data_IF_986183767433
#
_entry.id   IF_986183767433
#
_cell.length_a   1.000
_cell.length_b   1.000
_cell.length_c   1.000
_cell.angle_alpha   90.00
_cell.angle_beta   90.00
_cell.angle_gamma   90.00
#
_symmetry.space_group_name_H-M   'P 1'
#
loop_
_entity.id
_entity.type
_entity.pdbx_description
1 polymer ?
#
# COMPACT_ATOMS: atom_id res chain seq x y z
N UNK A 1 11.98 33.96 -48.55
CA UNK A 1 11.59 32.62 -47.92
C UNK A 1 12.05 31.28 -47.79
N UNK A 2 13.31 31.29 -47.96
CA UNK A 2 14.45 30.17 -47.85
C UNK A 2 14.54 29.66 -46.10
N UNK A 3 14.38 30.81 -45.49
CA UNK A 3 14.76 30.46 -43.79
C UNK A 3 13.22 29.84 -43.21
N UNK A 4 12.23 30.10 -43.23
CA UNK A 4 11.22 29.55 -42.55
C UNK A 4 11.06 27.85 -43.54
N UNK A 5 11.32 27.45 -44.14
CA UNK A 5 11.33 26.42 -45.14
C UNK A 5 12.70 25.71 -43.91
N UNK A 6 13.48 25.73 -43.67
CA UNK A 6 14.69 25.32 -43.11
C UNK A 6 13.98 24.85 -41.60
N UNK A 7 13.64 25.53 -41.32
CA UNK A 7 13.00 25.73 -39.57
C UNK A 7 11.59 24.55 -39.38
N UNK A 8 11.05 24.57 -40.41
CA UNK A 8 10.11 23.27 -41.09
C UNK A 8 10.59 22.47 -40.73
N UNK A 9 11.97 22.16 -41.42
CA UNK A 9 12.33 20.93 -41.64
C UNK A 9 12.80 20.12 -40.63
N UNK A 10 13.66 21.57 -39.61
CA UNK A 10 14.30 20.96 -38.77
C UNK A 10 13.26 20.34 -37.25
N UNK A 11 11.85 21.11 -36.97
CA UNK A 11 10.93 20.69 -36.08
C UNK A 11 10.49 19.49 -36.83
N UNK A 12 10.46 19.44 -38.11
CA UNK A 12 9.60 17.87 -38.28
C UNK A 12 10.52 16.70 -38.14
N UNK A 13 11.93 16.93 -38.02
CA UNK A 13 13.03 15.72 -37.64
C UNK A 13 12.85 15.63 -36.38
N UNK A 14 12.91 16.66 -35.38
CA UNK A 14 13.03 16.83 -34.07
C UNK A 14 11.77 16.41 -33.06
N UNK A 15 10.44 15.98 -34.23
CA UNK A 15 9.16 15.34 -33.53
C UNK A 15 9.22 14.05 -34.43
N UNK A 16 10.07 13.63 -34.71
CA UNK A 16 9.68 12.51 -35.83
C UNK A 16 11.27 11.54 -34.80
N UNK A 17 12.08 12.42 -34.28
CA UNK A 17 13.34 11.25 -33.59
C UNK A 17 12.72 11.64 -31.97
N UNK A 18 12.20 12.26 -31.39
CA UNK A 18 11.47 11.95 -30.30
C UNK A 18 10.40 10.82 -30.44
N UNK A 19 9.55 10.92 -31.55
CA UNK A 19 9.03 9.75 -31.46
C UNK A 19 8.86 8.19 -31.85
N UNK A 20 10.04 8.14 -32.44
CA UNK A 20 11.24 7.17 -32.28
C UNK A 20 11.80 6.68 -31.14
N UNK A 21 11.88 7.43 -30.54
CA UNK A 21 12.87 7.43 -29.04
C UNK A 21 11.40 6.96 -27.79
N UNK A 22 10.10 7.50 -28.19
CA UNK A 22 9.06 6.91 -27.47
C UNK A 22 8.70 5.40 -28.02
N UNK A 23 8.71 4.79 -29.39
CA UNK A 23 8.51 3.90 -29.80
C UNK A 23 9.91 2.85 -29.33
N UNK A 24 10.70 3.20 -29.43
CA UNK A 24 11.84 2.29 -28.76
C UNK A 24 11.71 2.42 -26.88
N UNK A 25 11.03 2.81 -26.05
CA UNK A 25 10.95 2.30 -25.02
C UNK A 25 9.93 1.73 -24.93
N UNK A 26 8.68 1.29 -25.89
CA UNK A 26 8.25 -0.18 -25.60
C UNK A 26 8.54 -1.47 -25.75
N UNK A 27 9.38 -1.37 -26.27
CA UNK A 27 10.44 -2.80 -26.35
C UNK A 27 10.19 -3.63 -24.85
N UNK A 28 9.25 -4.66 -25.33
CA UNK A 28 8.71 -5.27 -23.61
C UNK A 28 10.02 -5.85 -23.41
N UNK A 29 10.42 -5.40 -22.30
CA UNK A 29 11.43 -6.08 -21.31
C UNK A 29 10.96 -7.68 -21.42
N UNK A 30 11.66 -8.64 -21.88
CA UNK A 30 11.68 -9.70 -22.12
C UNK A 30 12.69 -10.90 -21.05
N UNK A 31 11.79 -10.62 -20.27
CA UNK A 31 12.47 -11.42 -18.92
C UNK A 31 13.66 -12.69 -19.63
N UNK A 32 14.17 -12.82 -18.99
CA UNK A 32 15.49 -13.68 -19.15
C UNK A 32 14.84 -14.46 -18.01
N UNK A 33 14.39 -16.41 -17.98
CA UNK A 33 13.69 -17.05 -17.20
C UNK A 33 14.68 -16.42 -15.72
N UNK A 34 15.71 -16.05 -15.72
CA UNK A 34 16.44 -16.12 -14.77
C UNK A 34 16.29 -15.02 -13.90
N UNK A 35 15.75 -13.63 -14.37
CA UNK A 35 15.73 -12.71 -13.40
C UNK A 35 14.36 -11.66 -13.79
N UNK A 36 13.89 -11.26 -12.53
CA UNK A 36 13.12 -10.80 -11.80
C UNK A 36 13.15 -9.03 -11.35
N UNK A 37 12.29 -8.24 -11.84
CA UNK A 37 12.40 -7.08 -11.79
C UNK A 37 11.63 -6.60 -10.28
N UNK A 38 11.75 -5.32 -9.51
CA UNK A 38 11.40 -4.81 -8.71
C UNK A 38 9.48 -4.67 -8.84
N UNK A 39 9.16 -4.12 -9.72
CA UNK A 39 8.06 -4.19 -10.27
C UNK A 39 7.20 -5.53 -10.01
N UNK A 40 7.80 -6.48 -10.44
CA UNK A 40 6.72 -8.09 -10.35
C UNK A 40 7.02 -8.55 -9.05
N UNK A 41 7.81 -8.50 -8.29
CA UNK A 41 8.55 -8.96 -6.97
C UNK A 41 7.29 -8.17 -6.14
N UNK A 42 6.70 -6.86 -5.97
CA UNK A 42 5.97 -6.48 -5.34
C UNK A 42 4.47 -7.22 -5.97
N UNK A 43 4.47 -6.95 -7.07
CA UNK A 43 3.07 -7.99 -7.34
C UNK A 43 3.02 -8.88 -7.14
N UNK A 44 3.82 -9.92 -7.55
CA UNK A 44 3.75 -11.15 -7.14
C UNK A 44 3.96 -11.67 -5.62
N UNK A 45 4.56 -10.57 -4.79
CA UNK A 45 3.85 -10.51 -2.73
C UNK A 45 2.44 -10.17 -2.44
N UNK A 46 1.82 -9.66 -3.29
CA UNK A 46 0.29 -9.00 -3.28
C UNK A 46 -0.36 -9.98 -3.84
N UNK A 47 -0.11 -10.43 -4.78
CA UNK A 47 -0.50 -11.88 -5.42
C UNK A 47 -0.58 -13.16 -4.47
N UNK A 48 0.68 -13.50 -3.52
CA UNK A 48 0.87 -14.24 -2.90
C UNK A 48 0.01 -14.31 -1.53
N UNK A 49 -0.27 -13.02 -1.18
CA UNK A 49 -1.40 -12.63 0.13
C UNK A 49 -2.55 -12.62 -0.58
N UNK A 50 -3.23 -13.01 -1.47
CA UNK A 50 -4.91 -12.88 -2.04
C UNK A 50 -5.40 -11.29 -1.77
N UNK A 51 -4.24 -10.23 -2.27
CA UNK A 51 -4.61 -8.68 -2.77
C UNK A 51 -4.65 -8.73 -4.38
N UNK A 52 -5.78 -8.33 -4.93
CA UNK A 52 -6.50 -8.73 -6.28
C UNK A 52 -7.06 -7.33 -6.92
N UNK A 53 -6.81 -6.07 -5.60
CA UNK A 53 -7.23 -5.32 -6.12
C UNK A 53 -6.13 -4.16 -5.26
N UNK A 54 -5.91 -2.89 -6.44
CA UNK A 54 -5.20 -1.47 -5.58
C UNK A 54 -6.56 -0.40 -6.14
N UNK A 55 -6.09 0.42 -5.54
CA UNK A 55 -6.54 1.97 -5.54
C UNK A 55 -5.77 3.06 -5.91
N UNK A 56 -5.59 4.15 -6.58
CA UNK A 56 -4.39 5.16 -6.51
C UNK A 56 -4.94 6.01 -7.77
N UNK A 57 -3.86 6.59 -7.60
CA UNK A 57 -3.77 7.32 -8.82
C UNK A 57 -2.69 7.48 -9.64
N UNK A 58 -2.55 6.84 -10.61
CA UNK A 58 -1.62 6.48 -11.59
C UNK A 58 -0.34 8.16 -11.75
N UNK A 59 0.88 7.70 -11.46
CA UNK A 59 1.75 9.04 -12.14
C UNK A 59 3.38 8.61 -11.88
N UNK A 60 4.36 9.63 -12.09
CA UNK A 60 5.55 9.02 -12.08
C UNK A 60 5.60 8.55 -10.22
N UNK A 61 6.41 8.12 -10.05
CA UNK A 61 7.36 6.49 -10.64
C UNK A 61 6.21 5.20 -10.78
N UNK A 62 5.09 5.65 -10.40
CA UNK A 62 4.37 4.09 -10.61
C UNK A 62 3.72 4.14 -11.31
N UNK A 63 3.66 4.55 -12.87
CA UNK A 63 2.77 4.27 -13.97
C UNK A 63 2.99 2.97 -14.62
N UNK A 64 4.21 2.45 -14.28
CA UNK A 64 4.54 1.49 -15.05
C UNK A 64 4.29 -0.29 -13.89
N UNK A 65 4.38 0.34 -12.69
CA UNK A 65 3.71 -0.74 -11.99
C UNK A 65 2.23 -0.99 -11.37
N UNK A 66 1.56 0.14 -12.62
CA UNK A 66 0.11 0.07 -12.51
C UNK A 66 -0.06 -0.90 -13.94
N UNK A 67 0.71 -0.42 -15.10
CA UNK A 67 0.31 -1.13 -16.01
C UNK A 67 0.69 -2.55 -15.87
N UNK A 68 1.77 -2.82 -15.52
CA UNK A 68 1.97 -4.62 -14.97
C UNK A 68 1.32 -4.67 -13.75
N UNK A 69 0.86 -4.16 -13.32
CA UNK A 69 -0.33 -5.16 -11.90
C UNK A 69 -1.78 -5.20 -13.11
N UNK A 70 -2.03 -4.65 -14.06
CA UNK A 70 -2.85 -4.97 -15.03
C UNK A 70 -3.00 -5.88 -15.58
N UNK A 71 -1.61 -5.84 -16.19
CA UNK A 71 -1.57 -7.02 -17.23
C UNK A 71 -1.20 -8.46 -16.12
N UNK A 72 -1.02 -8.66 -15.10
CA UNK A 72 -0.81 -9.31 -13.89
C UNK A 72 -1.76 -10.22 -13.42
N UNK A 73 -3.10 -9.11 -13.74
CA UNK A 73 -4.52 -10.01 -13.24
C UNK A 73 -4.96 -8.91 -12.49
N UNK A 74 -4.08 -7.82 -12.11
CA UNK A 74 -4.86 -6.98 -10.51
C UNK A 74 -5.66 -5.95 -10.99
N UNK A 75 -6.22 -5.91 -10.47
CA UNK A 75 -7.82 -5.10 -10.61
C UNK A 75 -7.23 -3.54 -10.21
N UNK A 76 -6.71 -2.62 -10.95
CA UNK A 76 -6.28 -1.24 -10.49
C UNK A 76 -7.39 -0.29 -10.69
N UNK A 77 -8.29 0.57 -9.80
CA UNK A 77 -9.02 1.14 -9.34
C UNK A 77 -8.80 2.73 -9.62
N UNK A 78 -8.82 3.80 -10.34
CA UNK A 78 -7.90 4.78 -10.21
C UNK A 78 -9.11 5.97 -9.86
N UNK A 79 -8.43 6.87 -9.01
CA UNK A 79 -9.25 7.71 -8.85
C UNK A 79 -8.92 9.25 -9.56
N UNK A 80 -8.73 10.37 -9.12
CA UNK A 80 -8.77 11.71 -9.23
C UNK A 80 -8.36 12.58 -8.25
N UNK A 81 -8.13 12.31 -7.04
CA UNK A 81 -7.55 12.27 -5.97
C UNK A 81 -7.37 11.18 -4.92
N UNK A 82 -5.58 11.19 -4.54
CA UNK A 82 -5.23 10.01 -3.62
C UNK A 82 -6.02 9.69 -2.15
N UNK A 83 -6.48 10.60 -1.87
CA UNK A 83 -7.28 11.05 -0.52
C UNK A 83 -8.38 10.30 -0.90
N UNK A 84 -9.05 10.22 -1.90
CA UNK A 84 -10.33 9.50 -2.04
C UNK A 84 -9.63 8.04 -2.49
N UNK A 85 -8.93 7.63 -2.89
CA UNK A 85 -7.92 6.18 -2.70
C UNK A 85 -8.11 5.79 -1.85
N UNK A 86 -7.06 6.29 -1.10
CA UNK A 86 -7.41 6.25 0.21
C UNK A 86 -7.89 5.42 1.39
N UNK A 87 -8.95 6.14 1.32
CA UNK A 87 -10.46 5.87 1.85
C UNK A 87 -11.06 4.70 1.34
N UNK A 88 -11.16 4.82 -0.20
CA UNK A 88 -12.16 3.40 -0.50
C UNK A 88 -10.97 2.07 -0.25
N UNK A 89 -9.50 2.41 -0.47
CA UNK A 89 -8.69 1.38 0.36
C UNK A 89 -9.07 0.79 1.95
N UNK A 90 -8.77 1.71 2.50
CA UNK A 90 -9.41 1.58 3.81
C UNK A 90 -10.81 0.79 4.14
N UNK A 91 -11.66 1.65 3.24
CA UNK A 91 -13.33 0.86 3.60
C UNK A 91 -13.30 -0.57 3.30
N UNK A 92 -12.45 -0.68 1.95
CA UNK A 92 -12.00 -2.24 1.42
C UNK A 92 -11.30 -3.28 2.02
N UNK A 93 -10.19 -2.72 3.15
CA UNK A 93 -9.76 -3.28 3.73
C UNK A 93 -10.31 -3.54 5.19
N UNK A 94 -11.51 -2.74 5.63
CA UNK A 94 -12.31 -3.08 6.64
C UNK A 94 -13.44 -4.12 6.41
N UNK A 95 -14.11 -4.30 4.83
CA UNK A 95 -14.90 -4.89 5.05
C UNK A 95 -14.73 -6.27 4.54
N UNK A 96 -12.85 -6.39 3.87
CA UNK A 96 -12.59 -7.95 3.53
C UNK A 96 -11.65 -8.09 4.64
N UNK A 97 -11.47 -7.73 5.80
CA UNK A 97 -10.37 -7.93 6.82
C UNK A 97 -8.78 -8.45 6.31
N UNK A 98 -8.76 -7.93 4.84
CA UNK A 98 -7.79 -7.98 4.35
C UNK A 98 -6.80 -6.42 3.98
N UNK A 99 -5.82 -6.00 3.81
CA UNK A 99 -5.25 -4.49 3.95
C UNK A 99 -5.56 -4.09 2.64
N UNK A 100 -6.41 -2.97 2.34
CA UNK A 100 -6.95 -2.28 1.21
C UNK A 100 -5.10 -1.81 1.03
N UNK A 101 -4.93 -1.69 -0.50
CA UNK A 101 -3.71 -1.38 -1.06
C UNK A 101 -3.91 0.25 -1.63
N UNK A 102 -3.41 1.32 -1.04
CA UNK A 102 -3.31 2.52 -1.68
C UNK A 102 -2.28 2.52 -2.40
N UNK A 103 -2.01 3.53 -3.42
CA UNK A 103 -0.95 3.51 -4.35
C UNK A 103 -0.72 4.63 -4.74
N UNK A 104 0.22 4.96 -4.44
CA UNK A 104 0.20 7.08 -4.92
C UNK A 104 1.46 6.76 -5.27
N UNK A 105 1.73 8.54 -5.69
CA UNK A 105 3.38 8.97 -6.59
C UNK A 105 3.98 9.40 -5.31
N UNK A 106 5.06 9.84 -5.30
CA UNK A 106 6.15 9.96 -4.30
C UNK A 106 5.44 11.69 -4.39
N UNK A 107 5.71 12.80 -2.98
CA UNK A 107 5.80 13.89 -2.51
C UNK A 107 4.39 13.94 -2.60
N UNK A 108 3.52 15.06 -3.60
CA UNK A 108 2.14 15.61 -3.77
C UNK A 108 1.38 14.42 -3.28
N UNK A 109 1.45 13.21 -4.04
CA UNK A 109 0.08 12.06 -3.97
C UNK A 109 0.71 11.46 -2.54
N UNK A 110 1.66 11.04 -2.05
CA UNK A 110 1.92 10.43 -0.53
C UNK A 110 1.23 11.33 0.13
N UNK A 111 1.52 12.94 -0.21
CA UNK A 111 0.92 13.72 1.13
C UNK A 111 -0.42 13.90 1.23
N UNK A 112 -1.00 13.65 0.09
CA UNK A 112 -2.46 13.61 -0.07
C UNK A 112 -3.03 12.43 0.34
N UNK A 113 -2.44 10.90 0.58
CA UNK A 113 -2.96 9.82 0.73
C UNK A 113 -2.77 9.92 2.44
N UNK A 114 -2.18 10.84 3.13
CA UNK A 114 -1.79 11.09 4.68
C UNK A 114 -2.88 10.94 5.52
N UNK A 115 -4.10 11.98 4.83
CA UNK A 115 -5.18 11.92 5.47
C UNK A 115 -6.16 10.57 5.79
N UNK A 116 -6.22 10.00 4.74
CA UNK A 116 -6.40 8.72 4.73
C UNK A 116 -5.59 7.63 5.25
N UNK A 117 -4.33 7.26 5.28
CA UNK A 117 -4.01 7.33 5.93
C UNK A 117 -4.26 6.86 8.01
N UNK A 118 -4.09 8.15 8.21
CA UNK A 118 -4.30 8.57 9.63
C UNK A 118 -5.72 8.47 10.22
N UNK A 119 -6.98 8.49 9.06
CA UNK A 119 -8.18 8.20 9.22
C UNK A 119 -7.91 6.12 9.74
N UNK A 120 -7.10 5.36 8.39
CA UNK A 120 -7.32 4.07 8.82
C UNK A 120 -6.58 3.70 10.64
N UNK A 121 -5.30 4.21 10.54
CA UNK A 121 -4.90 4.24 12.00
C UNK A 121 -6.10 4.68 13.27
N UNK A 122 -6.85 5.37 13.02
CA UNK A 122 -7.36 6.28 14.00
C UNK A 122 -8.93 5.04 14.25
N UNK A 123 -9.27 4.45 13.28
CA UNK A 123 -10.39 3.87 12.82
C UNK A 123 -10.20 2.17 12.71
N UNK A 124 -9.18 1.83 12.95
CA UNK A 124 -8.25 0.37 13.30
C UNK A 124 -8.36 -0.24 11.71
N UNK A 125 -8.72 0.28 10.17
CA UNK A 125 -9.43 -0.31 8.83
C UNK A 125 -7.87 -0.50 8.40
N UNK A 126 -7.53 -2.05 7.71
CA UNK A 126 -6.30 -2.58 7.72
C UNK A 126 -5.83 -2.08 5.98
N UNK A 127 -4.96 -1.55 5.97
CA UNK A 127 -4.41 -0.45 4.86
C UNK A 127 -2.94 -0.15 4.77
N UNK A 128 -2.49 -0.38 3.19
CA UNK A 128 -1.17 -0.38 3.35
C UNK A 128 -0.96 1.17 2.13
N UNK A 129 -0.98 1.86 2.40
CA UNK A 129 -0.09 3.46 1.86
C UNK A 129 1.41 2.57 0.91
N UNK A 130 0.81 2.66 -0.20
CA UNK A 130 2.14 2.37 -0.61
C UNK A 130 2.55 3.88 -1.80
N UNK A 131 3.85 4.20 -1.63
CA UNK A 131 4.04 5.10 -2.35
C UNK A 131 5.48 5.15 -2.94
N UNK A 132 5.86 5.42 -4.21
CA UNK A 132 7.19 5.55 -4.73
C UNK A 132 7.80 6.91 -3.92
N UNK A 133 9.04 6.82 -3.67
CA UNK A 133 9.73 8.27 -3.35
C UNK A 133 10.97 8.18 -3.97
N UNK A 134 11.62 9.84 -3.71
CA UNK A 134 13.02 9.94 -4.11
C UNK A 134 13.93 8.76 -3.40
N UNK A 135 15.35 9.02 -4.39
CA UNK A 135 16.18 8.56 -3.26
C UNK A 135 16.98 8.95 -2.36
N UNK A 136 17.58 8.07 -1.41
CA UNK A 136 17.69 8.28 -0.50
C UNK A 136 19.09 9.91 -0.49
N UNK A 137 20.00 9.23 -1.16
CA UNK A 137 20.78 9.72 -1.82
C UNK A 137 20.51 11.33 -1.92
N UNK A 138 19.39 11.56 -2.88
CA UNK A 138 18.94 13.22 -3.44
C UNK A 138 18.08 13.55 -1.74
N UNK A 139 17.49 12.71 -1.28
CA UNK A 139 16.87 13.83 -0.30
C UNK A 139 17.73 14.29 1.04
N UNK A 140 18.91 13.32 1.16
CA UNK A 140 19.63 13.45 2.24
C UNK A 140 20.46 14.96 1.93
N UNK A 141 20.56 14.89 0.84
CA UNK A 141 21.82 15.96 0.35
C UNK A 141 20.77 17.41 -0.50
N UNK A 142 19.45 17.25 -0.48
CA UNK A 142 18.95 18.41 -0.39
C UNK A 142 18.64 19.28 -1.90
N UNK A 143 18.86 18.84 -2.63
CA UNK A 143 19.53 19.35 -4.16
C UNK A 143 18.70 20.08 -5.28
N UNK A 144 17.00 20.11 -4.24
CA UNK A 144 16.17 21.15 -4.42
C UNK A 144 14.92 20.77 -5.76
N UNK A 145 14.65 19.50 -5.56
CA UNK A 145 13.54 18.44 -6.26
C UNK A 145 12.55 18.96 -5.10
N UNK A 146 11.19 19.40 -6.13
CA UNK A 146 10.18 18.98 -5.43
C UNK A 146 9.76 17.95 -4.66
N UNK A 147 9.83 16.55 -5.38
CA UNK A 147 9.44 15.29 -4.90
C UNK A 147 10.53 15.00 -3.17
N UNK A 148 12.17 16.08 -3.08
CA UNK A 148 12.78 15.15 -2.17
C UNK A 148 11.76 15.38 -0.19
N UNK A 149 11.35 14.89 -0.40
CA UNK A 149 11.21 14.66 1.30
C UNK A 149 11.03 13.72 2.40
N UNK A 150 11.25 13.22 3.52
CA UNK A 150 11.34 12.13 4.38
C UNK A 150 10.29 11.98 4.31
N UNK A 151 9.72 11.24 3.23
CA UNK A 151 8.27 10.50 3.68
C UNK A 151 8.22 9.50 4.35
N UNK A 152 8.85 9.00 4.63
CA UNK A 152 9.14 8.19 5.76
C UNK A 152 8.97 8.61 7.10
N UNK A 153 9.63 9.60 7.87
CA UNK A 153 9.74 10.41 9.04
C UNK A 153 8.30 11.15 9.15
N UNK A 154 7.72 11.60 7.66
CA UNK A 154 6.24 12.09 7.88
C UNK A 154 5.26 11.22 7.92
N UNK A 155 5.47 9.89 7.69
CA UNK A 155 4.21 8.87 7.83
C UNK A 155 4.24 8.40 9.12
N UNK A 156 5.53 8.64 9.77
CA UNK A 156 5.34 7.73 11.18
C UNK A 156 4.62 8.40 12.35
N UNK A 157 4.26 9.64 12.18
CA UNK A 157 3.61 9.74 13.89
C UNK A 157 2.17 9.33 12.95
N UNK A 158 1.63 9.31 12.44
CA UNK A 158 0.41 9.08 11.40
C UNK A 158 -0.09 7.34 11.29
N UNK A 159 0.88 6.51 10.82
CA UNK A 159 0.77 5.33 10.70
C UNK A 159 0.80 4.35 11.87
N UNK A 160 0.28 3.16 11.87
CA UNK A 160 0.06 2.39 12.94
C UNK A 160 1.92 1.69 12.67
N UNK A 161 2.06 1.74 11.66
CA UNK A 161 4.08 1.19 11.56
C UNK A 161 4.39 1.63 10.15
N UNK A 162 5.67 2.75 9.72
CA UNK A 162 6.33 2.50 8.80
C UNK A 162 7.13 2.19 8.11
N UNK A 163 7.32 1.56 7.02
CA UNK A 163 8.39 0.88 6.26
C UNK A 163 9.04 1.04 5.60
N UNK A 164 10.69 1.32 4.66
CA UNK A 164 10.66 1.57 3.88
C UNK A 164 11.86 0.39 3.05
N UNK A 165 11.90 -0.03 2.23
CA UNK A 165 12.60 -1.19 1.39
C UNK A 165 13.83 -0.50 0.93
N UNK A 166 15.09 -0.91 1.31
CA UNK A 166 15.99 -0.45 0.85
C UNK A 166 17.00 -0.60 -0.75
N UNK A 167 16.50 -2.11 -0.51
CA UNK A 167 17.06 -2.94 -1.99
C UNK A 167 15.52 -3.76 -2.68
N UNK A 168 15.69 -3.95 -3.95
CA UNK A 168 15.14 -4.67 -4.82
C UNK A 168 14.77 -6.33 -4.13
N UNK A 169 15.57 -7.50 -3.59
CA UNK A 169 15.33 -8.40 -3.37
C UNK A 169 14.48 -8.88 -1.89
N UNK A 170 14.87 -6.80 -0.88
CA UNK A 170 13.78 -7.32 0.12
C UNK A 170 12.14 -6.92 -0.11
N UNK A 171 11.88 -6.51 -1.20
CA UNK A 171 10.97 -6.02 -1.65
C UNK A 171 9.06 -7.04 -1.10
N UNK A 172 9.63 -8.10 -1.13
CA UNK A 172 8.47 -9.27 -0.41
C UNK A 172 8.73 -9.15 0.69
N UNK A 173 9.75 -9.17 1.40
CA UNK A 173 9.81 -8.99 2.83
C UNK A 173 9.06 -7.62 3.37
N UNK A 174 9.39 -6.51 2.17
CA UNK A 174 8.60 -5.58 2.88
C UNK A 174 7.71 -5.39 2.92
N UNK A 175 6.81 -5.67 1.51
CA UNK A 175 5.20 -6.28 1.43
C UNK A 175 4.54 -7.19 2.95
N UNK A 176 4.99 -8.38 2.96
CA UNK A 176 4.68 -9.17 4.25
C UNK A 176 4.42 -8.50 5.64
N UNK A 177 5.42 -7.69 5.93
CA UNK A 177 5.82 -6.72 6.77
C UNK A 177 4.82 -5.65 7.56
N UNK A 178 4.33 -4.96 6.22
CA UNK A 178 3.04 -4.55 5.26
C UNK A 178 2.15 -5.03 6.35
N UNK A 179 1.37 -5.67 5.43
CA UNK A 179 0.55 -6.45 5.18
C UNK A 179 0.17 -7.71 6.91
N UNK A 180 1.36 -7.70 7.78
CA UNK A 180 1.72 -8.22 8.71
C UNK A 180 0.66 -7.21 9.79
N UNK A 181 1.78 -5.99 9.72
CA UNK A 181 1.75 -4.99 10.77
C UNK A 181 0.40 -4.44 10.68
N UNK A 182 -0.24 -4.58 9.43
CA UNK A 182 -1.91 -3.55 8.97
C UNK A 182 -3.07 -4.86 9.78
N UNK A 183 -2.64 -5.40 9.34
CA UNK A 183 -3.82 -6.59 10.17
C UNK A 183 -3.91 -7.14 11.46
N UNK A 184 -2.67 -7.59 12.09
CA UNK A 184 -2.22 -7.96 13.53
C UNK A 184 -2.77 -6.93 14.58
N UNK A 185 -3.53 -7.17 15.86
CA UNK A 185 -3.46 -6.94 17.12
C UNK A 185 -4.80 -5.85 16.37
N UNK A 186 -4.55 -4.51 17.16
CA UNK A 186 -5.31 -4.04 16.24
C UNK A 186 -5.41 -3.38 15.33
N UNK A 187 -5.87 -3.25 14.31
CA UNK A 187 -5.47 -3.19 12.91
C UNK A 187 -4.81 -1.92 12.64
N UNK A 188 -4.51 -1.40 11.71
CA UNK A 188 -4.46 -0.06 11.35
C UNK A 188 -3.49 0.39 10.26
N UNK A 189 -3.99 2.02 9.46
CA UNK A 189 -3.14 2.41 8.26
C UNK A 189 -1.45 1.71 8.70
N UNK A 190 -0.79 1.65 7.71
CA UNK A 190 0.89 1.27 7.41
C UNK A 190 1.31 1.74 6.09
N UNK A 191 2.65 2.40 6.59
CA UNK A 191 3.07 2.89 5.39
C UNK A 191 4.19 2.33 4.75
N UNK A 192 4.54 1.84 3.37
CA UNK A 192 5.33 1.27 2.92
C UNK A 192 6.00 2.29 1.49
N UNK A 193 7.12 2.64 2.01
CA UNK A 193 8.10 3.18 0.93
C UNK A 193 8.97 2.76 0.09
N UNK A 194 9.13 2.65 -1.39
CA UNK A 194 9.73 2.15 -2.23
C UNK A 194 10.53 3.05 -2.96
N UNK A 195 12.01 3.52 -2.84
CA UNK A 195 12.52 4.64 -3.76
C UNK A 195 12.58 3.95 -4.98
N UNK A 196 12.17 4.79 -6.26
CA UNK A 196 11.97 4.50 -8.14
C UNK A 196 12.66 3.49 -8.41
N UNK A 197 14.16 3.76 -7.89
CA UNK A 197 15.12 3.15 -8.82
C UNK A 197 14.73 1.49 -8.07
N UNK A 198 14.19 0.79 -7.51
CA UNK A 198 13.82 -0.21 -6.77
C UNK A 198 13.25 -0.72 -8.03
N UNK A 199 11.95 -0.06 -9.08
CA UNK A 199 11.24 -0.77 -9.31
C UNK A 199 11.65 -1.04 -10.39
N UNK A 200 12.58 -0.66 -11.28
CA UNK A 200 12.86 -0.81 -12.62
C UNK A 200 14.24 -1.97 -12.23
N UNK A 201 14.79 -1.90 -11.17
CA UNK A 201 16.07 -3.30 -10.39
C UNK A 201 15.76 -4.59 -10.44
N UNK A 202 16.25 -5.33 -11.81
CA UNK A 202 16.82 -6.71 -11.86
C UNK A 202 17.59 -7.58 -10.95
N UNK A 203 17.02 -8.49 -10.40
CA UNK A 203 17.82 -9.19 -9.77
C UNK A 203 17.87 -10.87 -10.11
N UNK A 204 18.12 -11.62 -9.48
CA UNK A 204 18.43 -12.88 -9.60
C UNK A 204 16.76 -13.59 -9.24
N UNK A 205 16.05 -14.35 -10.50
CA UNK A 205 14.48 -14.30 -9.68
C UNK A 205 14.43 -15.22 -8.94
N UNK A 206 15.71 -16.56 -8.54
CA UNK A 206 15.54 -16.99 -7.46
C UNK A 206 15.57 -16.42 -5.61
N UNK A 207 16.52 -15.63 -5.92
CA UNK A 207 16.66 -14.41 -5.00
C UNK A 207 15.31 -13.33 -4.49
N UNK A 208 14.84 -13.33 -5.40
CA UNK A 208 13.72 -12.53 -5.47
C UNK A 208 12.72 -13.56 -5.28
N UNK A 209 12.26 -14.49 -5.54
CA UNK A 209 11.08 -15.66 -4.86
C UNK A 209 11.53 -16.01 -3.24
N UNK A 210 12.85 -16.14 -3.55
CA UNK A 210 12.76 -16.49 -1.05
C UNK A 210 12.58 -14.98 -0.75
N UNK A 211 12.30 -13.82 -0.93
CA UNK A 211 11.81 -12.64 -0.43
C UNK A 211 10.35 -12.49 -0.37
N UNK A 212 9.66 -13.79 -1.02
CA UNK A 212 7.86 -13.76 -1.05
C UNK A 212 7.80 -14.67 0.15
N UNK A 213 6.91 -14.03 0.53
CA UNK A 213 6.47 -14.50 2.55
C UNK A 213 4.95 -14.42 1.82
N UNK A 214 4.30 -15.70 2.49
CA UNK A 214 2.73 -15.46 2.61
C UNK A 214 2.45 -15.02 3.45
N UNK A 215 1.87 -14.25 4.69
CA UNK A 215 1.61 -14.28 5.85
C UNK A 215 -0.03 -14.82 6.23
N UNK A 216 0.38 -15.55 7.49
CA UNK A 216 -1.14 -16.32 7.91
C UNK A 216 -2.18 -15.29 7.85
N UNK A 217 -2.79 -15.81 7.29
CA UNK A 217 -4.42 -15.47 7.20
C UNK A 217 -5.65 -16.56 7.72
N UNK A 218 -6.52 -16.27 8.62
CA UNK A 218 -6.72 -15.39 9.52
C UNK A 218 -5.48 -14.95 10.35
N UNK A 219 -5.13 -13.60 10.91
CA UNK A 219 -3.96 -13.51 11.84
C UNK A 219 -4.17 -14.12 13.11
N UNK A 220 -3.61 -14.62 14.20
CA UNK A 220 -3.34 -14.94 15.59
C UNK A 220 -4.41 -14.35 16.55
N UNK A 221 -5.52 -14.36 16.78
CA UNK A 221 -6.03 -13.73 17.56
C UNK A 221 -5.62 -14.30 19.13
N UNK A 222 -5.52 -13.26 19.71
CA UNK A 222 -5.05 -13.25 21.31
C UNK A 222 -6.67 -13.04 22.28
N UNK A 223 -6.26 -14.19 23.22
CA UNK A 223 -7.56 -15.08 23.72
C UNK A 223 -7.39 -13.67 25.45
N UNK A 224 -8.47 -13.36 25.50
CA UNK A 224 -8.60 -12.47 27.26
C UNK A 224 -8.00 -12.89 27.93
N UNK A 225 -7.35 -12.58 29.19
CA UNK A 225 -7.09 -12.73 30.04
C UNK A 225 -7.77 -13.42 31.48
N UNK A 226 -8.16 -14.82 31.81
CA UNK A 226 -9.13 -15.51 32.47
C UNK A 226 -9.96 -14.82 33.43
N UNK A 227 -8.88 -13.75 33.85
CA UNK A 227 -9.40 -13.11 34.95
C UNK A 227 -10.72 -12.08 34.85
N UNK A 228 -9.68 -11.80 33.79
CA UNK A 228 -10.83 -9.97 32.77
C UNK A 228 -11.98 -11.07 32.59
N UNK A 229 -12.18 -12.51 31.83
CA UNK A 229 -13.22 -13.05 31.46
C UNK A 229 -14.63 -13.26 32.77
N UNK A 230 -13.92 -13.57 34.06
CA UNK A 230 -14.21 -13.96 35.41
C UNK A 230 -14.79 -12.40 36.03
N UNK A 231 -13.79 -11.59 35.80
CA UNK A 231 -15.02 -10.10 36.23
C UNK A 231 -15.67 -9.69 35.35
N UNK A 232 -15.80 -9.35 34.31
CA UNK A 232 -17.04 -8.87 33.49
C UNK A 232 -18.46 -9.62 34.13
N UNK A 233 -18.86 -10.59 33.97
CA UNK A 233 -20.02 -11.17 34.11
C UNK A 233 -20.17 -10.82 35.48
N UNK A 234 -19.19 -10.45 36.87
CA UNK A 234 -19.66 -10.04 37.74
C UNK A 234 -20.04 -8.41 38.21
N UNK A 235 -19.33 -7.60 37.28
CA UNK A 235 -19.37 -6.27 36.94
C UNK A 235 -20.81 -5.84 36.51
N UNK A 236 -21.34 -7.14 35.09
CA UNK A 236 -22.34 -6.61 34.47
C UNK A 236 -23.87 -7.17 35.73
N UNK A 237 -24.20 -8.09 36.54
CA UNK A 237 -24.69 -8.85 37.65
C UNK A 237 -25.05 -7.78 38.63
N UNK A 238 -24.18 -7.01 39.06
CA UNK A 238 -23.98 -5.73 40.04
C UNK A 238 -25.05 -4.51 39.35
N UNK A 239 -25.22 -4.16 38.44
CA UNK A 239 -25.78 -2.96 37.63
C UNK A 239 -27.14 -2.79 36.74
N UNK A 240 -28.04 -2.16 37.34
CA UNK A 240 -29.58 -2.39 36.81
C UNK A 240 -29.55 -1.80 35.44
N UNK A 241 -28.73 -1.23 34.90
CA UNK A 241 -28.58 -0.66 33.47
C UNK A 241 -27.57 -0.39 32.84
N UNK A 242 -26.92 -2.21 32.39
CA UNK A 242 -25.81 -1.65 31.80
C UNK A 242 -25.57 -1.00 30.44
N UNK A 243 -24.31 -0.47 30.23
CA UNK A 243 -24.39 0.38 28.81
C UNK A 243 -23.08 -0.70 28.27
N UNK A 244 -23.26 -1.16 26.79
CA UNK A 244 -22.25 -1.82 26.34
C UNK A 244 -21.82 -0.85 25.11
N UNK A 245 -21.39 0.03 25.13
CA UNK A 245 -20.65 0.66 23.96
C UNK A 245 -19.60 -0.50 22.89
N UNK A 246 -20.19 -0.68 22.07
CA UNK A 246 -19.10 -1.26 21.05
C UNK A 246 -18.25 -0.69 20.68
N UNK A 247 -16.34 -1.05 20.80
CA UNK A 247 -16.02 0.10 20.48
C UNK A 247 -15.31 -0.66 19.53
N UNK A 248 -14.42 -0.28 18.24
CA UNK A 248 -13.99 -0.39 16.91
C UNK A 248 -13.33 -2.08 17.15
N UNK A 249 -13.32 -2.81 18.08
CA UNK A 249 -12.32 -3.97 18.78
C UNK A 249 -13.20 -5.20 18.25
N UNK A 250 -14.93 -4.89 17.89
CA UNK A 250 -15.19 -6.10 18.10
C UNK A 250 -15.64 -6.63 16.47
N UNK A 251 -15.24 -5.40 15.39
CA UNK A 251 -15.55 -5.71 13.91
C UNK A 251 -13.82 -6.21 13.92
N UNK A 252 -13.22 -5.93 14.52
CA UNK A 252 -11.43 -6.44 13.78
C UNK A 252 -11.91 -7.68 14.62
N UNK A 253 -12.20 -8.09 15.55
CA UNK A 253 -12.16 -9.54 16.50
C UNK A 253 -13.76 -10.54 15.83
N UNK A 254 -13.94 -10.11 15.00
CA UNK A 254 -15.03 -10.33 14.24
C UNK A 254 -16.03 -10.81 15.41
N UNK A 255 -16.56 -10.06 16.44
CA UNK A 255 -17.87 -10.50 17.11
C UNK A 255 -18.67 -9.93 17.51
N UNK A 256 -19.40 -9.47 15.93
CA UNK A 256 -20.67 -8.77 15.02
C UNK A 256 -21.59 -9.74 15.68
N UNK A 257 -21.56 -10.72 15.50
CA UNK A 257 -22.71 -11.97 15.21
C UNK A 257 -22.83 -11.97 17.32
N UNK A 258 -22.15 -12.14 17.70
CA UNK A 258 -22.45 -12.51 18.96
C UNK A 258 -22.52 -11.16 19.89
N UNK A 259 -22.38 -9.72 19.61
CA UNK A 259 -23.07 -8.48 20.36
C UNK A 259 -25.32 -8.82 20.33
N UNK A 260 -25.40 -8.98 19.50
CA UNK A 260 -26.97 -9.06 19.66
C UNK A 260 -27.34 -10.22 20.62
N UNK A 261 -26.82 -11.17 20.78
CA UNK A 261 -26.64 -12.93 21.67
C UNK A 261 -26.81 -11.70 23.01
N UNK A 262 -25.52 -11.36 23.51
CA UNK A 262 -25.22 -10.62 24.72
C UNK A 262 -26.47 -9.54 24.99
N UNK A 263 -26.82 -8.67 24.43
CA UNK A 263 -27.76 -7.82 24.50
C UNK A 263 -28.81 -8.23 24.58
N UNK A 264 -29.37 -9.49 24.39
CA UNK A 264 -31.24 -10.58 24.39
C UNK A 264 -30.49 -11.14 25.89
N UNK A 265 -29.20 -11.84 26.17
CA UNK A 265 -29.44 -12.22 27.67
C UNK A 265 -29.67 -11.41 28.83
N UNK A 266 -30.66 -11.74 29.92
CA UNK A 266 -31.41 -11.96 30.49
C UNK A 266 -30.81 -11.39 31.88
N UNK A 267 -30.52 -10.38 32.63
CA UNK A 267 -29.68 -10.01 33.84
C UNK A 267 -30.05 -10.10 34.87
#
# INVERSE_FOLDING_TARGET
>A
MESVTTARKETASAVTKAASDMTSAGEANVRSPQEIDGFHLLIDALKLNGIDTIFGVPGIPITDLTRKAQAAGLRVISFRHEQNAGYAASIAGFMTQKPGICLTVSAPGFLNGLTALANATTNCFPMILISGSSEREIVDLQQGDYEEMDQLAIAKPLAKAAFRVLHAEDIGVGVARAIRAAVSGRPGGVYLDLPAKLFPQTIEAEAGRKSLIKVVDPPPRQSPAPDAVKRAPHLLQRTTRPLHPPGQAPPAARARSTLPRLARTPH
#
